data_IF_855002219709
#
_entry.id   IF_855002219709
#
_cell.length_a   1.000
_cell.length_b   1.000
_cell.length_c   1.000
_cell.angle_alpha   90.00
_cell.angle_beta   90.00
_cell.angle_gamma   90.00
#
_symmetry.space_group_name_H-M   'P 1'
#
loop_
_entity.id
_entity.type
_entity.pdbx_description
1 polymer ?
#
# COMPACT_ATOMS: atom_id res chain seq x y z
N UNK A 1 -66.39 35.50 23.07
CA UNK A 1 -65.98 34.11 24.08
C UNK A 1 -66.11 32.81 22.41
N UNK A 2 -64.98 32.08 22.86
CA UNK A 2 -64.07 32.14 23.32
C UNK A 2 -62.55 31.03 22.15
N UNK A 3 -61.86 31.14 22.68
CA UNK A 3 -60.59 30.54 22.47
C UNK A 3 -60.40 29.56 20.59
N UNK A 4 -58.95 30.21 19.77
CA UNK A 4 -58.10 29.23 19.14
C UNK A 4 -57.20 29.33 20.02
N UNK A 5 -57.35 27.13 20.06
CA UNK A 5 -56.28 26.85 20.74
C UNK A 5 -54.79 26.73 19.90
N UNK A 6 -53.52 26.75 20.50
CA UNK A 6 -52.29 27.15 19.70
C UNK A 6 -51.99 25.64 20.09
N UNK A 7 -51.76 24.89 18.56
CA UNK A 7 -50.66 23.13 18.72
C UNK A 7 -49.20 23.79 18.57
N UNK A 8 -48.83 23.26 19.49
CA UNK A 8 -47.20 23.36 19.81
C UNK A 8 -45.97 23.08 18.59
N UNK A 9 -45.65 24.24 18.09
CA UNK A 9 -44.99 23.84 17.18
C UNK A 9 -43.53 22.09 17.24
N UNK A 10 -43.76 21.44 16.53
CA UNK A 10 -43.40 20.22 15.92
C UNK A 10 -41.77 20.71 15.87
N UNK A 11 -40.60 19.93 16.95
CA UNK A 11 -39.43 19.91 16.58
C UNK A 11 -39.08 19.77 15.09
N UNK A 12 -38.37 20.85 14.42
CA UNK A 12 -38.21 20.41 13.06
C UNK A 12 -36.82 19.42 12.89
N UNK A 13 -36.74 18.05 13.27
CA UNK A 13 -35.02 17.33 13.48
C UNK A 13 -34.52 17.71 12.14
N UNK A 14 -33.46 18.17 12.01
CA UNK A 14 -32.27 19.01 11.52
C UNK A 14 -31.49 17.92 10.72
N UNK A 15 -31.30 17.99 9.39
CA UNK A 15 -30.74 16.81 9.00
C UNK A 15 -29.25 16.92 9.05
N UNK A 16 -28.67 17.73 10.34
CA UNK A 16 -27.34 17.73 11.11
C UNK A 16 -27.14 16.51 12.33
N UNK A 17 -28.72 15.99 12.28
CA UNK A 17 -28.69 14.70 13.53
C UNK A 17 -28.47 13.52 12.53
N UNK A 18 -28.87 13.89 10.97
CA UNK A 18 -28.82 12.38 10.38
C UNK A 18 -27.61 12.33 9.93
N UNK A 19 -26.57 13.47 9.67
CA UNK A 19 -25.19 13.14 9.05
C UNK A 19 -24.62 12.83 9.84
N UNK A 20 -24.72 13.20 11.50
CA UNK A 20 -24.00 13.06 12.66
C UNK A 20 -24.14 11.57 12.87
N UNK A 21 -25.77 11.13 12.72
CA UNK A 21 -25.37 9.03 12.73
C UNK A 21 -25.21 8.53 11.45
N UNK A 22 -25.38 9.12 10.36
CA UNK A 22 -25.29 8.05 9.26
C UNK A 22 -23.39 8.29 8.74
N UNK A 23 -22.64 9.45 9.07
CA UNK A 23 -21.23 8.73 8.93
C UNK A 23 -20.70 8.08 9.85
N UNK A 24 -20.75 8.19 10.83
CA UNK A 24 -19.89 7.24 12.18
C UNK A 24 -20.32 6.13 11.56
N UNK A 25 -21.68 5.32 11.24
CA UNK A 25 -22.25 4.21 11.10
C UNK A 25 -22.02 3.26 9.96
N UNK A 26 -21.51 4.44 8.53
CA UNK A 26 -21.05 4.24 7.55
C UNK A 26 -19.16 4.03 7.45
N UNK A 27 -18.74 4.74 8.50
CA UNK A 27 -17.68 4.25 8.86
C UNK A 27 -17.46 3.13 9.50
N UNK A 28 -18.48 2.54 10.36
CA UNK A 28 -18.01 1.80 11.18
C UNK A 28 -18.44 0.44 9.94
N UNK A 29 -19.47 0.66 9.75
CA UNK A 29 -20.08 -0.52 8.70
C UNK A 29 -18.96 -0.98 7.27
N UNK A 30 -18.36 0.13 7.19
CA UNK A 30 -17.02 -0.08 6.07
C UNK A 30 -16.21 -0.54 6.57
N UNK A 31 -15.68 -0.34 7.69
CA UNK A 31 -14.48 -1.19 8.80
C UNK A 31 -14.73 -2.38 9.34
N UNK A 32 -16.17 -2.59 9.44
CA UNK A 32 -16.43 -4.25 10.11
C UNK A 32 -16.72 -4.72 8.52
N UNK A 33 -16.81 -4.15 7.49
CA UNK A 33 -16.57 -4.95 6.26
C UNK A 33 -15.31 -5.36 5.53
N UNK A 34 -14.20 -4.18 6.16
CA UNK A 34 -12.91 -4.61 5.62
C UNK A 34 -12.55 -5.94 6.65
N UNK A 35 -13.26 -5.48 7.95
CA UNK A 35 -12.47 -6.91 9.30
C UNK A 35 -12.80 -7.98 8.90
N UNK A 36 -14.22 -8.40 7.94
CA UNK A 36 -14.98 -9.72 7.66
C UNK A 36 -14.50 -10.21 6.48
N UNK A 37 -13.85 -9.02 5.57
CA UNK A 37 -13.11 -9.52 4.65
C UNK A 37 -11.38 -10.04 4.60
N UNK A 38 -11.14 -9.50 5.58
CA UNK A 38 -9.90 -10.09 6.16
C UNK A 38 -9.65 -11.55 7.06
N UNK A 39 -10.63 -11.90 7.56
CA UNK A 39 -10.31 -12.82 8.33
C UNK A 39 -11.38 -13.81 7.23
N UNK A 40 -11.89 -14.20 6.32
CA UNK A 40 -12.41 -14.93 5.42
C UNK A 40 -11.39 -15.67 4.48
N UNK A 41 -10.10 -14.67 4.36
CA UNK A 41 -9.15 -15.12 3.07
C UNK A 41 -8.50 -15.77 3.38
N UNK A 42 -8.04 -16.77 4.15
CA UNK A 42 -7.79 -17.25 5.33
C UNK A 42 -6.50 -18.66 4.46
N UNK A 43 -6.33 -18.27 3.05
CA UNK A 43 -5.51 -19.77 2.96
C UNK A 43 -4.74 -18.79 1.85
N UNK A 44 -3.41 -18.73 2.85
CA UNK A 44 -2.67 -18.14 2.74
C UNK A 44 -1.49 -18.70 1.42
N UNK A 45 -2.20 -18.21 0.08
CA UNK A 45 -1.19 -17.82 -1.25
C UNK A 45 -0.82 -16.80 -1.40
N UNK A 46 0.66 -16.71 -2.11
CA UNK A 46 1.06 -15.36 -1.93
C UNK A 46 0.55 -15.20 -3.37
N UNK A 47 0.62 -14.33 -3.68
CA UNK A 47 -0.43 -13.95 -5.14
C UNK A 47 0.26 -12.19 -5.63
N UNK A 48 0.58 -12.55 -7.38
CA UNK A 48 0.96 -11.39 -7.33
C UNK A 48 -0.71 -10.57 -7.74
N UNK A 49 -0.02 -9.21 -7.02
CA UNK A 49 -0.85 -8.07 -7.35
C UNK A 49 -1.17 -7.79 -5.56
N UNK A 50 -1.04 -8.79 -4.79
CA UNK A 50 -0.90 -8.41 -3.00
C UNK A 50 0.29 -7.44 -2.29
N UNK A 51 -0.47 -6.65 -1.86
CA UNK A 51 0.99 -5.87 -0.80
C UNK A 51 1.48 -6.55 0.10
N UNK A 52 2.59 -6.95 0.64
CA UNK A 52 3.07 -7.20 1.59
C UNK A 52 4.47 -6.51 2.68
N UNK A 53 3.85 -6.49 3.92
CA UNK A 53 5.11 -6.04 4.73
C UNK A 53 6.63 -6.81 4.99
N UNK A 54 7.41 -6.46 4.08
CA UNK A 54 8.61 -6.89 4.32
C UNK A 54 9.79 -5.73 4.59
N UNK A 55 10.56 -6.91 5.19
CA UNK A 55 11.56 -6.13 6.24
C UNK A 55 12.99 -6.74 5.12
N UNK A 56 13.16 -7.40 4.79
CA UNK A 56 14.63 -8.09 4.09
C UNK A 56 14.47 -8.53 2.50
N UNK A 57 15.12 -7.99 1.32
CA UNK A 57 15.16 -9.00 0.17
C UNK A 57 16.13 -9.96 0.10
N UNK A 58 16.09 -10.71 -0.61
CA UNK A 58 16.61 -12.21 -0.73
C UNK A 58 16.05 -13.52 -0.42
N UNK A 59 17.35 -13.95 0.07
CA UNK A 59 16.47 -16.10 0.36
C UNK A 59 15.85 -15.59 1.75
N UNK A 60 14.60 -15.94 2.40
CA UNK A 60 13.94 -16.05 3.32
C UNK A 60 13.08 -17.66 3.80
N UNK A 61 12.96 -18.12 4.66
CA UNK A 61 12.45 -19.53 4.56
C UNK A 61 10.76 -19.33 4.97
N UNK A 62 10.31 -18.37 5.18
CA UNK A 62 8.86 -17.89 5.19
C UNK A 62 8.26 -17.33 4.27
N UNK A 63 7.02 -17.57 4.54
CA UNK A 63 6.22 -16.11 3.09
C UNK A 63 6.13 -14.80 3.72
N UNK A 64 6.20 -13.84 3.03
CA UNK A 64 6.14 -12.84 3.63
C UNK A 64 4.88 -12.59 3.85
N UNK A 65 4.55 -11.40 5.03
CA UNK A 65 3.42 -10.78 5.84
C UNK A 65 2.74 -10.12 4.73
N UNK A 66 1.20 -10.62 4.14
CA UNK A 66 0.63 -10.19 3.93
C UNK A 66 -0.44 -8.86 4.09
N UNK A 67 -0.12 -7.84 3.47
CA UNK A 67 -0.67 -6.25 3.81
C UNK A 67 -1.43 -5.97 3.43
N UNK A 68 -2.67 -4.80 3.80
CA UNK A 68 -3.64 -4.04 3.17
C UNK A 68 -2.65 -2.92 2.40
N UNK A 69 -2.79 -3.01 1.23
CA UNK A 69 -2.23 -2.03 0.15
C UNK A 69 -2.14 -0.45 0.14
N UNK A 70 -3.01 0.49 1.01
CA UNK A 70 -3.06 1.05 1.71
C UNK A 70 -2.31 1.33 3.01
N UNK A 71 -2.09 0.41 3.59
CA UNK A 71 -1.24 0.62 5.15
C UNK A 71 0.31 0.77 4.93
N UNK A 72 0.57 1.80 6.17
CA UNK A 72 2.04 2.21 5.96
C UNK A 72 2.77 0.63 6.22
N UNK A 73 2.17 -0.30 6.77
CA UNK A 73 3.27 -1.24 6.62
C UNK A 73 3.09 -1.79 5.36
N UNK A 74 2.63 -1.80 4.59
CA UNK A 74 2.65 -2.29 3.42
C UNK A 74 3.57 -1.31 1.86
N UNK A 75 4.89 -1.95 2.19
CA UNK A 75 6.14 -1.13 1.91
C UNK A 75 6.12 -1.65 0.44
N UNK A 76 5.71 -2.91 -0.05
CA UNK A 76 6.27 -3.73 -1.08
C UNK A 76 4.67 -4.43 -1.67
N UNK A 77 4.74 -4.66 -2.85
CA UNK A 77 4.01 -5.67 -3.59
C UNK A 77 4.24 -5.96 -5.00
N UNK A 78 3.41 -7.33 -4.86
CA UNK A 78 4.22 -8.54 -5.85
C UNK A 78 3.93 -8.01 -7.19
N UNK A 79 5.09 -7.58 -8.22
CA UNK A 79 4.77 -7.83 -9.49
C UNK A 79 4.47 -8.90 -10.46
N UNK A 80 5.30 -10.03 -10.35
CA UNK A 80 5.39 -11.07 -10.74
C UNK A 80 5.72 -11.96 -9.80
N UNK A 81 5.16 -13.59 -10.18
CA UNK A 81 5.71 -14.75 -8.95
C UNK A 81 6.64 -15.89 -9.71
N UNK A 82 7.58 -16.39 -9.99
CA UNK A 82 8.23 -17.39 -10.90
C UNK A 82 8.82 -18.27 -10.07
N UNK A 83 9.22 -19.55 -10.50
CA UNK A 83 9.94 -20.72 -9.83
C UNK A 83 11.41 -20.14 -8.88
N UNK A 84 12.01 -20.51 -8.31
CA UNK A 84 12.79 -20.12 -7.33
C UNK A 84 14.05 -19.72 -7.72
N UNK A 85 14.39 -20.35 -8.89
CA UNK A 85 15.92 -20.01 -9.81
C UNK A 85 15.58 -19.21 -11.03
N UNK A 86 14.23 -19.05 -11.29
CA UNK A 86 13.49 -17.84 -12.47
C UNK A 86 13.92 -16.42 -12.32
N UNK A 87 14.18 -15.69 -13.23
CA UNK A 87 14.29 -14.59 -13.27
C UNK A 87 13.47 -13.19 -13.84
N UNK A 88 13.40 -12.26 -12.63
CA UNK A 88 12.15 -11.79 -12.79
C UNK A 88 12.23 -10.75 -14.37
N UNK A 89 10.89 -10.28 -14.24
CA UNK A 89 10.54 -9.33 -15.30
C UNK A 89 11.65 -8.35 -16.12
N UNK A 90 11.51 -7.62 -16.91
CA UNK A 90 12.34 -6.70 -17.08
C UNK A 90 12.12 -5.33 -16.50
N UNK A 91 13.07 -4.64 -15.10
CA UNK A 91 12.88 -3.52 -14.33
C UNK A 91 13.78 -3.34 -13.36
N UNK A 92 13.26 -2.74 -12.39
CA UNK A 92 14.47 -2.79 -11.16
C UNK A 92 13.38 -3.74 -9.95
N UNK A 93 13.14 -4.64 -9.84
CA UNK A 93 12.47 -5.30 -8.95
C UNK A 93 13.34 -5.64 -8.04
N UNK A 94 13.14 -5.62 -6.81
CA UNK A 94 13.79 -6.21 -5.57
C UNK A 94 13.51 -7.69 -5.54
N UNK A 95 13.91 -8.47 -5.16
CA UNK A 95 13.73 -10.29 -5.78
C UNK A 95 13.71 -10.59 -4.19
N UNK A 96 12.87 -11.62 -4.20
CA UNK A 96 12.27 -12.26 -2.25
C UNK A 96 12.15 -13.44 -3.05
N UNK A 97 13.19 -14.54 -2.48
CA UNK A 97 13.21 -16.14 -2.96
C UNK A 97 12.94 -16.81 -1.80
N UNK A 98 11.44 -17.58 -1.55
CA UNK A 98 10.83 -17.86 -0.26
C UNK A 98 11.39 -19.26 -0.55
N UNK A 99 12.20 -19.92 0.14
CA UNK A 99 12.61 -21.11 0.12
C UNK A 99 12.09 -22.40 1.07
N UNK A 100 10.79 -23.50 0.62
CA UNK A 100 10.74 -24.16 1.87
C UNK A 100 10.23 -25.48 1.46
N UNK A 101 10.06 -26.29 2.35
CA UNK A 101 10.49 -27.78 2.14
C UNK A 101 9.70 -28.48 0.91
N UNK A 102 8.89 -27.70 0.69
CA UNK A 102 7.74 -28.66 -0.13
C UNK A 102 7.39 -27.32 -1.38
N UNK A 103 7.86 -26.09 -1.46
CA UNK A 103 7.82 -25.01 -2.15
C UNK A 103 7.85 -23.87 -2.18
N UNK A 104 9.31 -23.60 -3.48
CA UNK A 104 10.33 -22.54 -3.34
C UNK A 104 10.05 -21.63 -4.73
N UNK A 105 9.84 -20.51 -4.42
CA UNK A 105 9.83 -19.71 -5.69
C UNK A 105 10.20 -18.21 -5.25
N UNK A 106 10.09 -17.32 -6.36
CA UNK A 106 10.53 -16.03 -6.59
C UNK A 106 9.86 -14.79 -6.28
N UNK A 107 9.14 -14.09 -5.91
CA UNK A 107 8.39 -12.73 -6.06
C UNK A 107 9.51 -11.73 -6.17
N UNK A 108 9.18 -10.62 -7.41
CA UNK A 108 9.74 -9.72 -7.96
C UNK A 108 8.57 -8.40 -7.58
N UNK A 109 9.03 -7.98 -6.44
CA UNK A 109 8.59 -6.95 -5.60
C UNK A 109 8.93 -5.79 -6.49
N UNK A 110 7.77 -5.06 -6.54
CA UNK A 110 7.60 -3.53 -6.81
C UNK A 110 7.73 -2.83 -5.63
N UNK A 111 7.54 -1.41 -5.74
CA UNK A 111 7.86 -0.92 -4.36
C UNK A 111 6.03 -0.04 -4.37
N UNK A 112 5.34 -0.66 -3.43
CA UNK A 112 4.29 -0.03 -2.90
C UNK A 112 4.08 1.30 -2.33
N UNK A 113 4.42 2.25 -3.14
CA UNK A 113 4.51 3.94 -2.41
C UNK A 113 3.40 4.65 -3.64
N UNK A 114 3.11 5.63 -3.01
CA UNK A 114 2.09 7.27 -3.50
C UNK A 114 3.07 7.97 -3.71
N UNK A 115 2.76 9.48 -4.85
CA UNK A 115 3.23 10.50 -4.30
C UNK A 115 3.19 11.43 -3.27
N UNK A 116 4.12 11.66 -2.75
CA UNK A 116 4.48 12.27 -1.28
C UNK A 116 4.60 11.55 -0.16
N UNK A 117 4.89 10.17 -0.76
CA UNK A 117 5.24 8.64 0.41
C UNK A 117 7.04 9.20 0.86
N UNK A 118 7.23 8.91 1.83
CA UNK A 118 8.52 9.21 2.22
C UNK A 118 9.36 7.89 2.70
N UNK A 119 10.79 7.40 2.42
CA UNK A 119 11.09 6.02 2.72
C UNK A 119 12.46 6.33 3.84
N UNK A 120 12.68 4.83 4.12
CA UNK A 120 14.22 4.87 4.69
C UNK A 120 14.65 3.57 4.01
N UNK A 121 15.92 3.56 3.75
CA UNK A 121 16.19 2.29 3.42
C UNK A 121 16.18 1.93 1.71
N UNK A 122 15.78 3.35 1.11
CA UNK A 122 15.63 3.22 -0.47
C UNK A 122 17.04 2.49 -1.36
N UNK A 123 17.92 3.09 -1.26
CA UNK A 123 19.16 2.29 -1.52
C UNK A 123 19.95 1.52 -0.93
N UNK A 124 19.31 0.83 0.22
CA UNK A 124 20.03 -0.16 1.25
C UNK A 124 20.09 -1.65 0.65
N UNK A 125 21.30 -2.62 0.27
CA UNK A 125 21.62 -3.58 0.02
C UNK A 125 20.38 -4.39 0.92
N UNK A 126 19.81 -5.05 -0.07
CA UNK A 126 18.74 -6.57 1.15
C UNK A 126 18.25 -5.91 2.43
N UNK A 127 18.32 -4.93 2.73
CA UNK A 127 17.37 -4.21 3.46
C UNK A 127 16.12 -3.34 2.97
N UNK A 128 14.98 -3.87 3.25
CA UNK A 128 13.76 -3.44 2.66
C UNK A 128 13.22 -2.18 2.67
N UNK A 129 13.16 -1.35 1.65
CA UNK A 129 12.38 -0.15 2.34
C UNK A 129 11.28 0.10 3.33
N UNK A 130 11.18 1.09 4.28
CA UNK A 130 9.78 1.32 5.03
C UNK A 130 9.03 2.56 4.64
N UNK A 131 7.86 2.67 4.81
CA UNK A 131 7.26 4.05 5.09
C UNK A 131 7.54 4.69 6.04
N UNK A 132 8.51 6.06 6.00
CA UNK A 132 8.19 6.61 7.11
C UNK A 132 7.50 8.18 7.72
N UNK A 133 7.43 8.58 7.63
CA UNK A 133 7.06 10.12 7.92
C UNK A 133 8.23 11.12 7.29
N UNK A 134 7.60 11.97 6.61
CA UNK A 134 8.82 13.00 6.19
C UNK A 134 9.84 13.84 6.82
N UNK A 135 8.56 13.80 7.97
CA UNK A 135 9.75 14.44 9.35
C UNK A 135 10.46 13.49 9.84
N UNK A 136 11.05 12.14 9.45
CA UNK A 136 11.83 11.54 10.04
C UNK A 136 13.17 11.49 9.70
N UNK A 137 14.35 11.79 10.49
CA UNK A 137 15.19 12.14 10.23
C UNK A 137 16.10 10.59 9.94
N UNK A 138 15.76 9.33 9.97
CA UNK A 138 16.28 8.31 9.27
C UNK A 138 16.01 8.22 7.55
N UNK A 139 14.73 9.26 7.37
CA UNK A 139 14.18 9.32 5.49
C UNK A 139 15.27 9.59 4.82
N UNK A 140 16.06 8.71 3.91
CA UNK A 140 16.29 9.19 2.99
C UNK A 140 16.17 9.13 1.06
N UNK A 141 14.28 8.93 1.22
CA UNK A 141 14.12 8.79 0.05
C UNK A 141 12.94 9.37 -0.23
N UNK A 142 12.61 10.41 -1.26
CA UNK A 142 11.13 10.76 -0.94
C UNK A 142 10.12 10.55 -2.67
N UNK A 143 8.98 10.20 -2.87
CA UNK A 143 8.31 9.29 -3.68
C UNK A 143 8.07 10.72 -4.59
N UNK A 144 8.40 11.34 -5.60
CA UNK A 144 7.59 12.60 -6.25
C UNK A 144 6.78 12.34 -6.98
N UNK A 145 6.61 10.95 -7.89
CA UNK A 145 5.81 10.61 -8.69
C UNK A 145 5.24 9.58 -9.43
N UNK A 146 4.52 8.67 -9.05
CA UNK A 146 3.91 6.81 -9.74
C UNK A 146 3.35 7.54 -11.05
N UNK A 147 3.79 6.96 -11.75
CA UNK A 147 2.44 6.50 -13.36
C UNK A 147 2.53 4.59 -13.38
N UNK A 148 2.04 4.34 -13.87
CA UNK A 148 1.17 3.89 -14.81
C UNK A 148 1.85 3.65 -15.67
N UNK A 149 2.28 2.71 -16.43
CA UNK A 149 3.45 2.74 -17.85
C UNK A 149 5.01 3.45 -17.46
N UNK A 150 5.52 3.21 -18.39
CA UNK A 150 6.85 3.70 -18.60
C UNK A 150 6.96 5.39 -18.96
N UNK A 151 8.17 5.86 -17.61
CA UNK A 151 7.96 7.05 -17.91
C UNK A 151 9.95 7.70 -17.51
N UNK A 152 9.92 8.60 -17.53
CA UNK A 152 11.18 9.05 -17.49
C UNK A 152 11.57 9.92 -16.14
N UNK A 153 10.77 10.49 -15.66
CA UNK A 153 10.99 11.46 -14.82
C UNK A 153 11.11 12.94 -14.81
N UNK A 154 11.29 13.23 -15.64
CA UNK A 154 12.43 14.63 -16.24
C UNK A 154 11.47 15.66 -16.21
N UNK A 155 10.32 15.62 -15.79
CA UNK A 155 9.56 17.02 -14.96
C UNK A 155 9.62 17.17 -13.92
N UNK A 156 10.36 15.73 -12.96
CA UNK A 156 10.72 16.05 -11.67
C UNK A 156 11.44 16.36 -11.39
N UNK A 157 12.30 16.96 -9.95
CA UNK A 157 13.56 16.83 -9.33
C UNK A 157 13.99 15.64 -8.73
N UNK A 158 13.31 14.01 -9.39
CA UNK A 158 13.93 12.46 -8.77
C UNK A 158 15.35 12.72 -9.43
N UNK A 159 16.18 12.17 -8.51
CA UNK A 159 17.54 11.68 -8.56
C UNK A 159 17.63 10.27 -8.88
N UNK A 160 16.55 9.66 -8.71
CA UNK A 160 16.52 7.87 -8.48
C UNK A 160 15.17 7.27 -9.82
N UNK A 161 14.80 6.50 -10.47
CA UNK A 161 13.90 5.92 -11.04
C UNK A 161 13.94 4.31 -10.91
N UNK A 162 12.06 3.96 -10.52
CA UNK A 162 12.62 2.31 -10.37
C UNK A 162 11.51 2.30 -11.15
N UNK A 163 11.74 1.74 -12.23
CA UNK A 163 11.02 1.00 -13.74
C UNK A 163 10.37 -0.21 -13.77
N UNK A 164 9.05 -0.58 -13.54
CA UNK A 164 8.95 -2.27 -13.91
C UNK A 164 8.08 -2.87 -15.32
N UNK A 165 8.39 -4.10 -15.43
CA UNK A 165 7.50 -4.01 -17.16
C UNK A 165 6.49 -4.82 -16.70
N UNK A 166 5.85 -5.36 -15.69
CA UNK A 166 4.51 -6.10 -15.11
C UNK A 166 4.70 -5.96 -13.81
N UNK A 167 3.36 -5.31 -13.57
CA UNK A 167 2.61 -4.20 -14.68
C UNK A 167 3.44 -2.90 -14.67
N UNK A 168 3.26 -2.66 -16.41
CA UNK A 168 4.58 -1.40 -16.30
C UNK A 168 3.62 -0.49 -15.30
N UNK A 169 5.29 -0.33 -14.90
CA UNK A 169 4.57 1.05 -14.07
C UNK A 169 6.56 1.98 -13.24
N UNK A 170 6.57 3.59 -13.44
CA UNK A 170 7.68 3.71 -12.88
C UNK A 170 7.33 4.84 -11.54
N UNK A 171 8.27 4.56 -10.78
CA UNK A 171 7.76 5.70 -9.42
C UNK A 171 9.49 6.52 -9.48
N UNK A 172 9.27 7.56 -9.67
CA UNK A 172 10.04 8.81 -9.63
C UNK A 172 10.69 9.34 -8.23
N UNK A 173 11.31 8.97 -7.45
CA UNK A 173 12.31 9.05 -6.20
C UNK A 173 13.61 10.24 -6.38
N UNK A 174 13.24 11.03 -5.50
CA UNK A 174 14.61 12.04 -4.78
C UNK A 174 14.89 11.44 -3.50
N UNK A 175 16.09 10.80 -3.81
CA UNK A 175 17.10 10.15 -2.87
C UNK A 175 18.13 11.66 -2.19
N UNK A 176 18.15 11.60 -1.00
CA UNK A 176 19.12 12.28 -0.19
C UNK A 176 20.31 11.79 0.24
N UNK A 177 20.83 10.55 -0.15
CA UNK A 177 21.57 9.87 0.17
C UNK A 177 23.31 9.84 -0.92
#
# INVERSE_FOLDING_TARGET
MTEHSGEPPRPKRSKWFWVGILVPVAIVVLSASSWIFGYLSDTDDVRVGDCYAITTFGDVGEDPVKADCGSVEANAKAGAKTEAGGACPAGEYDQLTVDRTFASYKLCMMINAKQGDCLENFLADSVAYQKVPCSDPARDAEVLKVVDGVATCDDTEATDLKSYSTPPSTVCVRSTK
#
